data_IF_737958548996
#
_entry.id   IF_737958548996
#
_cell.length_a   1.000
_cell.length_b   1.000
_cell.length_c   1.000
_cell.angle_alpha   90.00
_cell.angle_beta   90.00
_cell.angle_gamma   90.00
#
_symmetry.space_group_name_H-M   'P 1'
#
loop_
_entity.id
_entity.type
_entity.pdbx_description
1 polymer ?
#
# COMPACT_ATOMS: atom_id res chain seq x y z
N UNK A 1 4.88 2.46 4.35
CA UNK A 1 3.46 3.47 4.29
C UNK A 1 2.41 2.80 4.31
N UNK A 2 2.06 1.79 3.33
CA UNK A 2 0.46 1.33 2.80
C UNK A 2 0.36 0.46 4.50
N UNK A 3 1.36 -0.75 4.91
CA UNK A 3 1.71 -1.26 6.33
C UNK A 3 1.45 -0.42 7.79
N UNK A 4 1.44 0.90 7.43
CA UNK A 4 1.50 1.77 8.35
C UNK A 4 3.21 1.61 8.67
N UNK A 5 4.39 1.44 8.57
CA UNK A 5 5.68 1.19 8.92
C UNK A 5 6.30 2.19 9.09
N UNK A 6 5.62 3.37 8.15
CA UNK A 6 6.00 4.82 8.34
C UNK A 6 4.68 5.89 8.71
N UNK A 7 5.21 6.76 9.25
CA UNK A 7 3.51 7.65 9.28
C UNK A 7 4.03 8.67 8.38
N UNK A 8 3.20 9.05 8.54
CA UNK A 8 2.93 11.05 7.82
C UNK A 8 4.02 11.69 8.39
N UNK A 9 4.82 12.45 7.36
CA UNK A 9 5.83 13.26 7.35
C UNK A 9 6.98 12.63 8.29
N UNK A 10 7.03 11.21 8.04
CA UNK A 10 8.45 10.79 8.43
C UNK A 10 9.33 10.44 7.21
N UNK A 11 10.55 10.76 7.62
CA UNK A 11 11.86 10.53 6.69
C UNK A 11 11.59 9.11 6.10
N UNK A 12 11.84 8.94 4.90
CA UNK A 12 12.10 7.86 4.62
C UNK A 12 13.79 7.27 4.61
N UNK A 13 14.51 6.30 5.06
CA UNK A 13 15.50 6.02 4.80
C UNK A 13 16.34 6.02 3.12
N UNK A 14 17.88 6.27 3.03
CA UNK A 14 17.88 6.77 1.72
C UNK A 14 17.95 5.68 0.72
N UNK A 15 18.14 5.74 -0.30
CA UNK A 15 17.36 4.52 -1.44
C UNK A 15 18.51 3.40 -1.45
N UNK A 16 19.95 3.45 -1.03
CA UNK A 16 20.71 2.95 -0.33
C UNK A 16 21.01 1.51 0.62
N UNK A 17 19.91 2.30 1.67
CA UNK A 17 19.75 1.84 3.10
C UNK A 17 18.85 0.52 2.39
N UNK A 18 17.54 1.00 2.04
CA UNK A 18 16.37 0.50 1.25
C UNK A 18 17.31 -0.92 0.61
N UNK A 19 17.67 -0.47 -0.17
CA UNK A 19 18.55 -1.32 -1.29
C UNK A 19 19.04 -2.83 -0.66
N UNK A 20 19.97 -2.05 0.24
CA UNK A 20 20.54 -3.03 1.08
C UNK A 20 19.97 -4.15 1.94
N UNK A 21 18.83 -3.12 2.91
CA UNK A 21 17.48 -4.13 3.06
C UNK A 21 16.89 -4.81 3.02
N UNK A 22 16.39 -4.70 1.30
CA UNK A 22 15.90 -5.12 0.06
C UNK A 22 16.51 -6.72 -0.75
N UNK A 23 17.67 -6.39 -0.21
CA UNK A 23 18.46 -6.83 -1.18
C UNK A 23 18.29 -6.77 -2.83
N UNK A 24 17.63 -5.64 -3.11
CA UNK A 24 17.62 -4.95 -4.74
C UNK A 24 18.50 -4.04 -5.22
N UNK A 25 18.65 -4.08 -6.32
CA UNK A 25 19.32 -2.90 -7.16
C UNK A 25 18.85 -1.38 -6.65
N UNK A 26 19.74 -0.60 -6.48
CA UNK A 26 19.48 0.78 -5.78
C UNK A 26 18.43 1.68 -7.01
N UNK A 27 19.21 1.58 -8.40
CA UNK A 27 18.39 1.77 -9.45
C UNK A 27 16.93 1.55 -9.26
N UNK A 28 16.21 0.16 -8.86
CA UNK A 28 15.21 -0.73 -9.04
C UNK A 28 14.41 0.24 -7.58
N UNK A 29 15.15 0.53 -6.67
CA UNK A 29 14.15 0.95 -5.52
C UNK A 29 14.17 2.63 -5.89
N UNK A 30 15.29 3.40 -6.54
CA UNK A 30 14.97 4.75 -7.08
C UNK A 30 13.53 4.83 -7.79
N UNK A 31 13.41 3.83 -9.06
CA UNK A 31 12.60 3.96 -9.89
C UNK A 31 10.71 4.19 -9.06
N UNK A 32 10.94 2.80 -7.93
CA UNK A 32 9.90 2.36 -7.16
C UNK A 32 10.13 3.99 -6.51
N UNK A 33 11.04 4.45 -6.02
CA UNK A 33 10.16 5.98 -4.89
C UNK A 33 10.10 6.86 -5.89
N UNK A 34 10.24 7.05 -6.88
CA UNK A 34 10.27 8.02 -7.66
C UNK A 34 8.60 7.94 -8.10
N UNK A 35 7.89 6.60 -8.45
CA UNK A 35 6.73 6.53 -8.87
C UNK A 35 5.66 6.32 -7.78
N UNK A 36 6.31 6.32 -6.12
CA UNK A 36 5.36 6.76 -5.04
C UNK A 36 5.60 8.49 -4.75
N UNK A 37 6.71 9.11 -5.83
CA UNK A 37 6.74 10.29 -5.52
C UNK A 37 5.68 10.85 -6.66
N UNK A 38 5.38 10.05 -7.93
CA UNK A 38 4.50 10.73 -8.72
C UNK A 38 2.91 10.33 -8.13
N UNK A 39 3.18 9.56 -7.71
CA UNK A 39 1.72 8.93 -7.26
C UNK A 39 1.54 9.72 -5.71
N UNK A 40 1.93 10.86 -5.19
CA UNK A 40 1.86 11.77 -4.33
C UNK A 40 2.36 11.19 -3.18
N UNK A 41 2.68 9.90 -2.67
CA UNK A 41 2.94 9.25 -1.47
C UNK A 41 4.06 9.25 -0.90
N UNK A 42 5.33 10.27 -1.41
CA UNK A 42 6.33 10.80 -1.10
C UNK A 42 6.50 12.26 -1.74
N UNK A 43 7.48 12.86 -0.94
CA UNK A 43 7.42 14.30 -1.25
C UNK A 43 9.32 14.31 -0.83
N UNK A 44 10.26 14.71 -2.26
CA UNK A 44 11.22 14.76 -1.79
C UNK A 44 11.61 16.18 -1.15
N UNK A 45 12.28 16.41 -0.58
CA UNK A 45 13.03 17.48 -0.36
C UNK A 45 14.59 17.79 -0.54
N UNK A 46 15.00 18.54 -1.47
CA UNK A 46 16.22 18.70 -1.71
C UNK A 46 17.29 18.71 -0.84
N UNK A 47 17.49 19.15 0.23
CA UNK A 47 18.66 19.18 1.04
C UNK A 47 18.36 18.12 1.78
N UNK A 48 16.82 17.78 2.25
CA UNK A 48 16.25 16.88 3.63
C UNK A 48 16.54 15.29 3.25
N UNK A 49 16.38 14.80 2.59
CA UNK A 49 16.03 13.47 2.01
C UNK A 49 14.26 13.49 1.50
N UNK A 50 13.50 12.08 1.39
CA UNK A 50 12.66 11.83 1.29
C UNK A 50 11.49 11.87 2.43
N UNK A 51 10.37 11.98 2.26
CA UNK A 51 9.31 12.05 3.70
C UNK A 51 7.88 11.77 2.95
N UNK A 52 7.57 10.94 3.52
CA UNK A 52 6.15 10.30 3.37
C UNK A 52 4.87 11.17 3.31
N UNK A 53 4.10 11.62 2.13
CA UNK A 53 3.40 12.74 1.87
C UNK A 53 2.42 12.49 3.35
N UNK A 54 1.51 14.21 4.18
CA UNK A 54 0.60 14.32 5.06
C UNK A 54 -0.77 14.15 4.18
N UNK A 55 -0.58 14.33 3.16
CA UNK A 55 -1.61 14.23 2.47
C UNK A 55 -2.95 12.90 2.46
N UNK A 56 -3.66 12.79 3.59
CA UNK A 56 -4.64 12.02 3.73
C UNK A 56 -5.85 11.59 2.28
N UNK A 57 -5.63 12.37 1.47
CA UNK A 57 -6.49 12.56 0.47
C UNK A 57 -5.95 11.67 -0.80
N UNK A 58 -4.17 11.81 -0.90
CA UNK A 58 -3.43 10.68 -1.57
C UNK A 58 -3.33 9.12 -1.06
N UNK A 59 -3.31 9.34 0.28
CA UNK A 59 -3.31 8.11 0.92
C UNK A 59 -4.71 6.82 0.96
N UNK A 60 -5.80 7.59 1.04
CA UNK A 60 -6.96 7.00 1.14
C UNK A 60 -6.94 6.95 -0.10
N UNK A 61 -6.98 7.58 -1.64
CA UNK A 61 -7.19 6.72 -2.76
C UNK A 61 -6.29 5.47 -3.00
N UNK A 62 -4.98 5.53 -2.67
CA UNK A 62 -4.37 4.77 -2.92
C UNK A 62 -4.88 2.92 -2.23
N UNK A 63 -4.95 3.54 -0.55
CA UNK A 63 -6.05 2.65 -0.13
C UNK A 63 -7.01 2.00 -1.12
N UNK A 64 -7.34 2.99 -1.29
CA UNK A 64 -9.15 2.63 -2.03
C UNK A 64 -8.50 1.63 -3.00
N UNK A 65 -7.59 1.96 -3.67
CA UNK A 65 -7.10 1.39 -5.49
C UNK A 65 -6.91 -0.26 -4.89
N UNK A 66 -5.58 -0.08 -3.94
CA UNK A 66 -5.31 -1.64 -3.61
C UNK A 66 -6.48 -2.19 -3.02
N UNK A 67 -6.97 -1.75 -1.77
CA UNK A 67 -8.40 -2.92 -1.23
C UNK A 67 -9.30 -3.06 -2.71
N UNK A 68 -9.54 -2.48 -3.16
CA UNK A 68 -10.52 -2.90 -4.39
C UNK A 68 -9.50 -3.90 -5.41
N UNK A 69 -8.56 -4.07 -5.72
CA UNK A 69 -7.81 -5.13 -6.63
C UNK A 69 -8.01 -6.40 -5.51
N UNK A 70 -7.49 -6.28 -3.97
CA UNK A 70 -7.70 -7.31 -3.19
C UNK A 70 -8.86 -7.88 -3.37
N UNK A 71 -9.34 -6.98 -3.16
CA UNK A 71 -11.39 -7.34 -2.61
C UNK A 71 -11.80 -8.38 -4.14
N UNK A 72 -11.26 -7.46 -4.77
CA UNK A 72 -11.98 -8.08 -6.68
C UNK A 72 -11.56 -9.53 -6.74
N UNK A 73 -9.55 -9.64 -6.39
CA UNK A 73 -9.52 -10.92 -7.06
C UNK A 73 -9.75 -12.16 -5.46
N UNK A 74 -10.51 -11.08 -4.43
CA UNK A 74 -10.98 -12.06 -3.59
C UNK A 74 -12.62 -12.90 -3.73
N UNK A 75 -13.40 -12.03 -4.28
CA UNK A 75 -14.45 -12.12 -4.81
C UNK A 75 -14.36 -13.15 -6.30
N UNK A 76 -13.98 -12.89 -6.68
CA UNK A 76 -13.09 -13.43 -7.99
C UNK A 76 -12.72 -15.57 -7.34
N UNK A 77 -11.94 -15.48 -6.63
CA UNK A 77 -11.60 -16.48 -6.00
C UNK A 77 -12.83 -17.45 -5.33
N UNK A 78 -13.66 -16.55 -4.49
CA UNK A 78 -14.90 -17.01 -3.62
C UNK A 78 -16.15 -17.94 -4.75
N UNK A 79 -16.35 -16.92 -5.70
CA UNK A 79 -17.28 -17.41 -6.92
C UNK A 79 -16.53 -18.62 -8.03
N UNK A 80 -15.58 -19.12 -7.89
CA UNK A 80 -14.61 -20.12 -8.50
C UNK A 80 -15.24 -21.35 -8.11
N UNK A 81 -15.40 -20.98 -6.68
CA UNK A 81 -15.47 -22.27 -5.74
C UNK A 81 -17.03 -22.84 -5.62
N UNK A 82 -17.88 -21.51 -6.22
CA UNK A 82 -18.84 -22.04 -6.22
C UNK A 82 -20.12 -20.90 -5.10
N UNK A 83 -19.47 -20.04 -4.61
CA UNK A 83 -19.97 -19.24 -4.01
C UNK A 83 -20.75 -18.22 -3.91
N UNK A 84 -22.13 -18.04 -3.98
CA UNK A 84 -22.77 -17.06 -4.11
C UNK A 84 -22.46 -15.46 -3.40
N UNK A 85 -22.90 -14.58 -4.14
CA UNK A 85 -22.90 -13.17 -4.15
C UNK A 85 -23.10 -12.72 -1.86
N UNK A 86 -24.23 -13.18 -2.01
CA UNK A 86 -24.64 -13.24 -0.22
C UNK A 86 -24.00 -14.24 0.48
N UNK A 87 -23.38 -14.90 -0.07
CA UNK A 87 -22.28 -16.24 0.98
C UNK A 87 -21.39 -15.37 1.21
N UNK A 88 -20.57 -14.77 0.31
CA UNK A 88 -18.99 -14.29 0.14
C UNK A 88 -19.81 -12.78 1.27
N UNK A 89 -20.53 -12.24 0.55
CA UNK A 89 -20.93 -10.76 1.86
C UNK A 89 -21.20 -11.65 3.29
N UNK A 90 -21.72 -12.61 3.33
CA UNK A 90 -21.79 -12.76 4.75
C UNK A 90 -20.26 -13.15 5.42
N UNK A 91 -19.78 -14.26 4.51
CA UNK A 91 -18.20 -14.36 5.04
C UNK A 91 -17.47 -13.60 5.51
N UNK A 92 -17.48 -12.47 4.85
CA UNK A 92 -16.53 -11.47 4.82
C UNK A 92 -17.14 -10.89 5.97
N UNK A 93 -18.28 -10.29 6.10
CA UNK A 93 -18.61 -9.65 7.42
C UNK A 93 -18.59 -10.46 8.83
N UNK A 94 -18.50 -12.12 8.54
CA UNK A 94 -17.89 -12.42 9.76
C UNK A 94 -16.50 -12.52 10.23
N UNK A 95 -15.86 -12.38 8.78
CA UNK A 95 -14.55 -12.40 9.26
C UNK A 95 -13.98 -11.11 10.17
N UNK A 96 -14.67 -10.03 9.49
CA UNK A 96 -14.04 -8.76 9.99
C UNK A 96 -14.68 -8.46 11.26
N UNK A 97 -15.31 -9.59 11.69
CA UNK A 97 -16.19 -8.78 13.21
C UNK A 97 -15.33 -9.65 14.14
N UNK A 98 -14.00 -10.71 13.85
CA UNK A 98 -13.99 -11.76 14.43
C UNK A 98 -12.25 -11.13 14.84
N UNK A 99 -12.09 -9.99 15.10
CA UNK A 99 -11.02 -9.64 15.26
C UNK A 99 -11.09 -9.01 16.93
N UNK A 100 -10.99 -9.74 18.41
CA UNK A 100 -10.86 -9.62 19.64
C UNK A 100 -9.70 -10.04 20.27
#
# INVERSE_FOLDING_TARGET
IARHDYSPGQKLPSVRDIAAEACVNPNTVQRALAELERNGLVRTERTNGRFVTEDERALKEIYKGLSSSYIDELVEKLRNIGMSDMEIIEAVTSCVGKEK
#
